data_IF_811306885237
#
_entry.id   IF_811306885237
#
_cell.length_a   1.000
_cell.length_b   1.000
_cell.length_c   1.000
_cell.angle_alpha   90.00
_cell.angle_beta   90.00
_cell.angle_gamma   90.00
#
_symmetry.space_group_name_H-M   'P 1'
#
loop_
_entity.id
_entity.type
_entity.pdbx_description
1 polymer ?
#
# COMPACT_ATOMS: atom_id res chain seq x y z
N UNK A 1 16.60 0.06 -4.19
CA UNK A 1 15.65 -0.60 -3.03
C UNK A 1 15.16 0.38 -2.39
N UNK A 2 14.20 0.99 -2.28
CA UNK A 2 13.39 2.21 -1.58
C UNK A 2 12.87 1.62 -0.10
N UNK A 3 13.74 2.39 0.46
CA UNK A 3 14.29 1.82 1.64
C UNK A 3 12.71 2.08 2.68
N UNK A 4 11.48 3.03 2.00
CA UNK A 4 10.37 3.25 2.59
C UNK A 4 9.06 2.23 1.87
N UNK A 5 9.33 1.56 0.60
CA UNK A 5 9.08 0.68 0.19
C UNK A 5 9.06 -1.04 1.26
N UNK A 6 10.19 -0.79 1.90
CA UNK A 6 10.74 -1.93 3.27
C UNK A 6 9.82 -1.64 4.15
N UNK A 7 9.81 -0.71 4.41
CA UNK A 7 9.12 -0.09 5.67
C UNK A 7 7.59 -0.60 6.15
N UNK A 8 6.84 -0.22 4.64
CA UNK A 8 5.97 -0.56 3.53
C UNK A 8 5.41 -2.18 3.85
N UNK A 9 5.98 -2.82 3.42
CA UNK A 9 6.37 -4.53 3.24
C UNK A 9 6.32 -4.77 4.49
N UNK A 10 7.27 -4.10 6.16
CA UNK A 10 7.56 -4.64 6.78
C UNK A 10 6.12 -4.61 7.72
N UNK A 11 5.69 -3.60 7.80
CA UNK A 11 4.17 -3.24 8.46
C UNK A 11 3.32 -4.23 7.63
N UNK A 12 3.05 -4.14 6.49
CA UNK A 12 2.36 -4.99 5.78
C UNK A 12 2.55 -6.83 6.08
N UNK A 13 4.02 -7.10 6.48
CA UNK A 13 4.37 -8.29 6.88
C UNK A 13 4.11 -8.61 8.43
N UNK A 14 3.58 -7.49 9.13
CA UNK A 14 2.93 -7.39 10.46
C UNK A 14 1.57 -8.19 10.54
N UNK A 15 0.88 -7.43 9.04
CA UNK A 15 0.02 -7.77 9.22
C UNK A 15 -0.70 -8.92 8.58
N UNK A 16 0.30 -9.87 8.16
CA UNK A 16 0.11 -11.35 7.74
C UNK A 16 -0.19 -11.04 6.20
N UNK A 17 0.85 -11.97 5.56
CA UNK A 17 1.20 -12.17 3.90
C UNK A 17 -0.43 -12.53 3.57
N UNK A 18 -0.62 -13.73 4.20
CA UNK A 18 -1.87 -15.00 3.82
C UNK A 18 -2.77 -13.74 4.28
N UNK A 19 -2.88 -12.32 5.06
CA UNK A 19 -4.18 -12.02 5.17
C UNK A 19 -4.39 -10.89 4.33
N UNK A 20 -3.69 -10.17 3.57
CA UNK A 20 -3.59 -9.17 1.99
C UNK A 20 -3.88 -10.05 1.37
N UNK A 21 -3.49 -11.20 0.90
CA UNK A 21 -4.16 -12.15 -0.07
C UNK A 21 -5.37 -12.39 -0.04
N UNK A 22 -6.25 -12.82 0.68
CA UNK A 22 -7.45 -13.12 1.31
C UNK A 22 -8.01 -11.72 0.88
N UNK A 23 -7.87 -10.21 1.41
CA UNK A 23 -8.36 -9.39 1.18
C UNK A 23 -8.57 -8.93 -0.02
N UNK A 24 -7.64 -9.43 -0.86
CA UNK A 24 -7.14 -8.81 -2.13
C UNK A 24 -8.18 -9.58 -2.95
N UNK A 25 -8.32 -11.05 -2.53
CA UNK A 25 -9.21 -11.98 -3.14
C UNK A 25 -10.43 -11.76 -2.85
N UNK A 26 -10.83 -11.37 -1.42
CA UNK A 26 -12.42 -10.44 -1.64
C UNK A 26 -12.79 -9.15 -2.10
N UNK A 27 -11.47 -9.12 -2.74
CA UNK A 27 -11.99 -7.79 -3.33
C UNK A 27 -12.16 -6.30 -2.40
N UNK A 28 -11.45 -6.47 -1.62
CA UNK A 28 -11.26 -5.53 -0.04
C UNK A 28 -10.34 -5.00 -0.29
N UNK A 29 -10.02 -3.75 0.03
CA UNK A 29 -8.66 -2.84 -0.02
C UNK A 29 -7.35 -2.81 0.96
N UNK A 30 -6.62 -3.57 0.29
CA UNK A 30 -5.50 -3.90 1.45
C UNK A 30 -4.83 -2.42 1.84
N UNK A 31 -5.00 -1.39 1.08
CA UNK A 31 -4.64 -0.31 1.39
C UNK A 31 -5.00 0.61 3.10
N UNK A 32 -6.86 0.49 2.01
CA UNK A 32 -7.66 1.25 3.21
C UNK A 32 -7.58 0.21 4.49
N UNK A 33 -7.63 -1.11 4.20
CA UNK A 33 -7.33 -2.05 5.66
C UNK A 33 -6.22 -1.97 6.17
N UNK A 34 -5.10 -1.98 5.90
CA UNK A 34 -3.75 -0.96 6.15
C UNK A 34 -4.26 0.01 7.33
N UNK A 35 -4.55 0.94 6.43
CA UNK A 35 -4.62 2.14 7.46
C UNK A 35 -5.67 2.26 8.37
N UNK A 36 -6.99 2.18 8.13
CA UNK A 36 -7.71 1.83 9.13
C UNK A 36 -7.27 0.69 10.72
N UNK A 37 -6.20 -0.07 10.54
CA UNK A 37 -5.60 -0.83 11.18
C UNK A 37 -4.38 -0.32 11.97
N UNK A 38 -4.03 0.89 11.46
CA UNK A 38 -2.90 1.82 12.42
C UNK A 38 -3.84 2.70 13.33
N UNK A 39 -2.73 2.87 14.02
CA UNK A 39 -3.08 4.18 14.92
C UNK A 39 -2.56 5.19 14.54
N UNK A 40 -3.09 6.96 15.22
CA UNK A 40 -3.22 8.08 14.55
C UNK A 40 -1.49 8.59 14.40
N UNK A 41 -0.32 8.01 15.33
CA UNK A 41 0.50 8.36 15.28
C UNK A 41 0.96 7.27 14.12
N UNK A 42 1.09 6.22 14.11
CA UNK A 42 1.57 5.47 13.13
C UNK A 42 0.85 5.86 11.35
N UNK A 43 0.11 6.08 11.50
CA UNK A 43 -0.64 7.39 10.53
C UNK A 43 -0.16 8.39 10.03
N UNK A 44 0.53 9.16 10.86
CA UNK A 44 1.33 10.31 10.98
C UNK A 44 2.41 10.12 10.11
N UNK A 45 3.20 9.12 10.73
CA UNK A 45 4.81 8.71 10.54
C UNK A 45 4.28 7.95 9.16
N UNK A 46 3.59 7.52 8.85
CA UNK A 46 3.51 6.59 7.16
C UNK A 46 2.99 7.77 6.58
N UNK A 47 2.37 8.72 6.68
CA UNK A 47 2.08 9.95 5.75
C UNK A 47 3.28 10.76 5.51
N UNK A 48 3.87 11.12 6.42
CA UNK A 48 5.13 11.45 6.55
C UNK A 48 6.25 11.24 5.87
N UNK A 49 7.03 9.74 5.88
CA UNK A 49 7.58 9.24 5.26
C UNK A 49 7.46 8.74 3.52
N UNK A 50 5.76 8.88 3.46
CA UNK A 50 5.24 8.56 1.94
C UNK A 50 5.82 9.97 0.96
N UNK A 51 5.02 10.94 2.07
CA UNK A 51 5.49 12.28 1.24
C UNK A 51 6.74 12.83 0.94
N UNK A 52 7.79 12.10 1.86
CA UNK A 52 9.36 12.38 1.86
C UNK A 52 9.46 11.43 0.29
N UNK A 53 8.78 10.38 0.11
CA UNK A 53 9.10 9.74 -0.54
C UNK A 53 8.77 10.40 -2.15
N UNK A 54 7.48 11.26 -1.97
CA UNK A 54 6.51 11.59 -3.53
C UNK A 54 7.80 12.73 -3.55
N UNK A 55 8.37 13.63 -2.93
CA UNK A 55 8.99 14.70 -3.12
C UNK A 55 10.32 14.90 -4.17
N UNK A 56 10.57 13.24 -3.51
CA UNK A 56 11.73 12.29 -4.45
C UNK A 56 11.34 12.00 -5.75
N UNK A 57 10.14 12.35 -6.36
CA UNK A 57 9.63 11.45 -7.93
C UNK A 57 9.01 9.84 -7.39
N UNK A 58 8.90 9.88 -6.13
CA UNK A 58 8.71 8.12 -6.35
C UNK A 58 7.09 8.24 -6.10
N UNK A 59 6.20 7.68 -7.18
CA UNK A 59 4.79 8.28 -7.03
C UNK A 59 3.78 6.59 -6.66
N UNK A 60 2.76 7.06 -5.85
CA UNK A 60 2.41 5.56 -5.02
C UNK A 60 1.69 4.23 -5.88
N UNK A 61 1.58 5.11 -7.48
CA UNK A 61 1.51 3.58 -8.54
C UNK A 61 3.44 3.09 -8.42
N UNK A 62 4.30 3.89 -8.61
CA UNK A 62 5.60 3.09 -7.98
C UNK A 62 5.58 2.20 -6.67
N UNK A 63 5.07 2.96 -5.39
CA UNK A 63 4.78 2.23 -4.40
C UNK A 63 4.15 0.57 -4.46
N UNK A 64 3.28 0.77 -4.80
CA UNK A 64 2.41 -0.25 -5.65
C UNK A 64 3.09 -1.82 -6.55
N UNK A 65 4.07 -1.08 -7.42
CA UNK A 65 4.68 -1.79 -8.20
C UNK A 65 6.17 -2.08 -7.16
N UNK A 66 5.99 -1.90 -6.52
CA UNK A 66 7.34 -2.13 -5.82
C UNK A 66 6.85 -3.05 -4.56
N UNK A 67 5.83 -3.14 -4.42
CA UNK A 67 4.90 -3.89 -3.49
C UNK A 67 4.34 -5.38 -4.23
N UNK A 68 3.81 -5.65 -5.18
CA UNK A 68 3.87 -6.59 -5.92
C UNK A 68 5.09 -6.97 -6.74
N UNK A 69 6.44 -6.51 -7.18
CA UNK A 69 7.85 -7.27 -6.57
C UNK A 69 8.29 -7.89 -5.77
N UNK A 70 7.53 -7.30 -4.53
CA UNK A 70 8.05 -8.01 -3.34
C UNK A 70 6.94 -8.84 -2.50
N UNK A 71 6.03 -9.38 -3.32
CA UNK A 71 4.66 -10.03 -2.90
C UNK A 71 3.93 -10.24 -4.27
N UNK A 72 5.01 -11.37 -5.15
CA UNK A 72 4.27 -11.38 -6.56
C UNK A 72 2.75 -12.18 -6.57
N UNK A 73 2.56 -12.97 -5.57
CA UNK A 73 1.32 -13.31 -5.47
C UNK A 73 0.28 -12.60 -5.24
N UNK A 74 0.40 -11.13 -5.39
CA UNK A 74 -0.47 -10.23 -5.77
C UNK A 74 -0.80 -9.64 -6.83
N UNK A 75 -0.01 -9.99 -7.90
CA UNK A 75 0.28 -9.89 -9.28
C UNK A 75 -1.25 -9.97 -9.59
N UNK A 76 -1.62 -11.11 -10.16
CA UNK A 76 -3.07 -12.00 -10.60
C UNK A 76 -3.83 -11.07 -10.19
N UNK A 77 -4.11 -10.39 -8.67
CA UNK A 77 -5.30 -9.97 -7.96
C UNK A 77 -5.14 -8.56 -8.16
N UNK A 78 -4.16 -7.86 -8.39
CA UNK A 78 -3.69 -6.68 -9.35
C UNK A 78 -4.52 -6.75 -10.83
N UNK A 79 -4.03 -7.42 -11.43
CA UNK A 79 -4.30 -7.16 -13.09
C UNK A 79 -5.80 -8.20 -13.35
N UNK A 80 -5.65 -9.12 -12.73
CA UNK A 80 -6.74 -9.95 -12.73
C UNK A 80 -7.89 -9.03 -12.05
N UNK A 81 -8.08 -8.01 -11.89
CA UNK A 81 -9.77 -7.37 -11.28
C UNK A 81 -9.45 -5.74 -12.03
N UNK A 82 -10.14 -5.92 -12.71
CA UNK A 82 -10.48 -4.23 -13.19
C UNK A 82 -10.85 -3.52 -12.17
N UNK A 83 -9.50 -2.35 -12.23
CA UNK A 83 -10.06 -1.42 -11.82
C UNK A 83 -9.59 -1.34 -10.01
N UNK A 84 -9.09 -2.50 -9.33
CA UNK A 84 -8.07 -2.60 -8.04
C UNK A 84 -7.48 -2.60 -7.99
N UNK A 85 -5.91 -2.55 -8.88
CA UNK A 85 -4.90 -1.65 -8.48
C UNK A 85 -5.08 -0.14 -8.60
N UNK A 86 -5.96 0.06 -9.84
CA UNK A 86 -5.92 2.09 -9.76
C UNK A 86 -6.56 2.56 -8.33
N UNK A 87 -7.94 1.47 -7.81
CA UNK A 87 -8.67 1.83 -6.52
C UNK A 87 -7.64 2.03 -5.39
N UNK A 88 -6.76 1.27 -5.60
CA UNK A 88 -5.55 1.55 -4.17
C UNK A 88 -4.45 2.27 -4.04
N UNK A 89 -4.13 2.54 -5.78
CA UNK A 89 -3.56 4.09 -5.88
C UNK A 89 -4.59 5.22 -5.52
N UNK A 90 -5.59 5.16 -5.76
CA UNK A 90 -6.76 6.47 -5.35
C UNK A 90 -6.42 6.29 -4.12
N UNK A 91 -6.81 5.36 -3.21
CA UNK A 91 -7.21 5.79 -1.67
C UNK A 91 -5.44 5.94 -1.14
N UNK A 92 -4.52 5.49 -1.51
CA UNK A 92 -3.27 5.87 -0.87
C UNK A 92 -3.09 7.64 -1.63
N UNK A 93 -2.66 8.00 -2.63
CA UNK A 93 -3.18 9.43 -3.06
C UNK A 93 -3.93 9.76 -2.14
N UNK A 94 -5.36 9.67 -1.77
CA UNK A 94 -6.18 10.25 -1.07
C UNK A 94 -5.97 10.45 0.49
N UNK A 95 -5.07 9.33 1.17
CA UNK A 95 -4.61 9.29 2.17
C UNK A 95 -3.29 10.01 2.25
N UNK A 96 -2.54 10.70 1.25
CA UNK A 96 -1.61 11.79 1.37
C UNK A 96 -1.98 13.05 1.10
N UNK A 97 -3.23 13.35 0.76
CA UNK A 97 -4.00 14.26 1.21
C UNK A 97 -4.67 15.11 2.15
N UNK A 98 -5.12 14.07 2.95
CA UNK A 98 -5.97 13.90 3.82
C UNK A 98 -4.93 15.34 4.58
N UNK A 99 -5.61 16.27 5.91
CA UNK A 99 -4.98 17.17 6.45
C UNK A 99 -4.92 15.98 7.67
#
# INVERSE_FOLDING_TARGET
MIKAARQFRQEIEKAGLDNLKILAEAGRSIVGTYLTGCSLQERAKIKGNLNALLQMGITPDMVMLDLIRQMPELAPIMDGKEGYKKSEIQKLEQFLRES
#
